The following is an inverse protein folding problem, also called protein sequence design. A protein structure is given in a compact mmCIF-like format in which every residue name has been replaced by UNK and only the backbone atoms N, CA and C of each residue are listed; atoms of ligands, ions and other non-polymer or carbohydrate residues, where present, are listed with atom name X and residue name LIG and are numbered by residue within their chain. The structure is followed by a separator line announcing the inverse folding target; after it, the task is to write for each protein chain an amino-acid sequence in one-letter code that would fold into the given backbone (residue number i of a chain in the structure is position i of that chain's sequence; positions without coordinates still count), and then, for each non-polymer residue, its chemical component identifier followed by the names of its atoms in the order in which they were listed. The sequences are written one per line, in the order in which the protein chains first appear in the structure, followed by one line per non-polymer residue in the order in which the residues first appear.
data_IF_025647992834
#
_entry.id   IF_025647992834
#
_cell.length_a   1.000
_cell.length_b   1.000
_cell.length_c   1.000
_cell.angle_alpha   90.00
_cell.angle_beta   90.00
_cell.angle_gamma   90.00
#
_symmetry.space_group_name_H-M   'P 1'
#
loop_
_entity.id
_entity.type
_entity.pdbx_description
1 polymer ?
#
# COMPACT_ATOMS: atom_id res chain seq x y z
N UNK A 1 -7.48 -20.04 -1.91
CA UNK A 1 -8.07 -19.12 -2.23
C UNK A 1 -8.97 -19.21 -2.69
N UNK A 2 -9.54 -20.25 -3.02
CA UNK A 2 -11.20 -20.25 -3.81
C UNK A 2 -12.84 -20.20 -2.41
N UNK A 3 -12.70 -20.83 -1.02
CA UNK A 3 -13.31 -20.77 -0.40
C UNK A 3 -13.72 -19.37 0.05
N UNK A 4 -12.64 -18.33 0.22
CA UNK A 4 -13.36 -16.95 0.53
C UNK A 4 -13.52 -16.26 -0.52
N UNK A 5 -12.97 -16.18 -1.83
CA UNK A 5 -13.51 -16.00 -3.15
C UNK A 5 -14.81 -15.95 -3.15
N UNK A 6 -15.18 -17.79 -2.89
CA UNK A 6 -16.81 -18.28 -2.95
C UNK A 6 -16.98 -17.77 -1.84
N UNK A 7 -16.97 -17.39 -0.53
CA UNK A 7 -17.77 -16.72 -0.05
C UNK A 7 -18.32 -15.46 -0.11
N UNK A 8 -17.44 -14.34 -0.67
CA UNK A 8 -17.45 -13.22 -1.08
C UNK A 8 -18.79 -12.68 -2.21
N UNK A 9 -18.68 -14.16 -3.38
CA UNK A 9 -19.41 -14.34 -4.35
C UNK A 9 -20.77 -14.45 -3.83
N UNK A 10 -20.61 -15.46 -3.10
CA UNK A 10 -22.26 -15.53 -2.36
C UNK A 10 -22.74 -14.94 -1.63
N UNK A 11 -21.96 -13.86 -0.72
CA UNK A 11 -22.21 -13.07 -0.21
C UNK A 11 -22.50 -11.56 -1.09
N UNK A 12 -22.05 -10.77 -2.15
CA UNK A 12 -22.67 -10.35 -2.86
C UNK A 12 -23.90 -10.85 -3.43
N UNK A 13 -24.09 -12.30 -4.40
CA UNK A 13 -25.43 -13.26 -4.45
C UNK A 13 -26.66 -12.59 -4.08
N UNK A 14 -26.44 -12.68 -2.81
CA UNK A 14 -27.37 -12.58 -1.32
C UNK A 14 -27.98 -10.78 -1.17
N UNK A 15 -27.03 -10.16 -1.65
CA UNK A 15 -27.11 -8.90 -1.63
C UNK A 15 -28.07 -8.24 -3.12
N UNK A 16 -27.54 -8.71 -4.00
CA UNK A 16 -28.04 -8.81 -5.21
C UNK A 16 -29.61 -9.23 -5.36
N UNK A 17 -29.68 -10.52 -4.71
CA UNK A 17 -31.20 -11.12 -4.85
C UNK A 17 -31.99 -10.36 -4.13
N UNK A 18 -31.54 -9.76 -2.91
CA UNK A 18 -32.32 -8.69 -1.58
C UNK A 18 -32.79 -7.53 -2.40
N UNK A 19 -31.95 -6.74 -3.03
CA UNK A 19 -32.49 -5.85 -4.09
C UNK A 19 -33.80 -6.34 -5.08
N UNK A 20 -33.39 -7.44 -6.01
CA UNK A 20 -34.63 -7.59 -6.81
C UNK A 20 -35.47 -7.95 -6.06
N UNK A 21 -35.64 -9.07 -4.68
CA UNK A 21 -36.93 -8.99 -4.31
C UNK A 21 -37.57 -7.87 -3.66
N UNK A 22 -37.20 -6.88 -3.58
CA UNK A 22 -37.41 -5.12 -2.93
C UNK A 22 -37.85 -4.12 -4.18
N UNK A 23 -37.92 -4.70 -4.99
CA UNK A 23 -37.93 -3.86 -6.80
C UNK A 23 -36.82 -3.00 -7.08
N UNK A 24 -35.69 -3.12 -6.37
CA UNK A 24 -34.96 -1.63 -6.53
C UNK A 24 -33.48 -3.12 -7.26
N UNK A 25 -33.34 -3.51 -8.20
CA UNK A 25 -32.28 -3.74 -8.82
C UNK A 25 -32.22 -2.82 -10.36
N UNK A 26 -33.11 -1.92 -10.17
CA UNK A 26 -33.21 -1.10 -11.79
C UNK A 26 -32.90 0.50 -11.10
N UNK A 27 -32.94 0.45 -10.08
CA UNK A 27 -32.83 2.14 -9.91
C UNK A 27 -31.66 1.87 -8.37
N UNK A 28 -31.02 0.85 -8.29
CA UNK A 28 -29.83 0.74 -7.70
C UNK A 28 -28.52 0.93 -8.46
N UNK A 29 -27.45 1.65 -8.52
CA UNK A 29 -26.02 1.16 -8.91
C UNK A 29 -25.02 0.45 -7.76
N UNK A 30 -24.16 -0.42 -8.00
CA UNK A 30 -23.70 -1.08 -7.55
C UNK A 30 -21.82 -0.86 -7.82
N UNK A 31 -21.35 -0.16 -6.90
CA UNK A 31 -19.69 -0.23 -7.23
C UNK A 31 -18.92 -1.00 -6.35
N UNK A 32 -18.61 -2.17 -6.42
CA UNK A 32 -18.03 -3.25 -5.98
C UNK A 32 -16.51 -3.00 -6.62
N UNK A 33 -15.31 -3.09 -5.21
CA UNK A 33 -14.18 -3.25 -5.31
C UNK A 33 -13.32 -3.07 -3.66
N UNK A 34 -12.49 -3.23 -3.70
CA UNK A 34 -11.68 -3.43 -2.41
C UNK A 34 -10.62 -2.32 -1.95
N UNK A 35 -9.97 -2.28 -0.53
CA UNK A 35 -9.34 -1.17 -0.22
C UNK A 35 -7.86 -1.82 -0.82
N UNK A 36 -6.83 -2.65 -1.23
CA UNK A 36 -5.76 -2.98 -1.33
C UNK A 36 -6.00 -4.68 -1.56
N UNK A 37 -5.05 -4.98 -2.47
CA UNK A 37 -4.36 -6.83 -2.56
C UNK A 37 -3.37 -7.13 -1.66
N UNK A 38 -2.95 -7.63 -1.71
CA UNK A 38 -1.92 -8.52 -1.07
C UNK A 38 -0.80 -8.62 -1.85
N UNK A 39 0.38 -9.33 -1.25
CA UNK A 39 1.48 -9.08 -1.85
C UNK A 39 2.46 -10.18 -0.62
N UNK A 40 3.41 -10.77 -1.72
CA UNK A 40 3.11 -11.48 -2.86
C UNK A 40 1.98 -12.59 -3.32
N UNK A 41 1.13 -12.15 -4.27
CA UNK A 41 -0.06 -13.20 -4.75
C UNK A 41 0.62 -14.55 -4.77
N UNK A 42 1.75 -14.52 -5.47
CA UNK A 42 2.47 -16.21 -5.71
C UNK A 42 3.47 -16.37 -4.31
N UNK A 43 3.19 -17.28 -3.84
CA UNK A 43 3.84 -17.50 -2.34
C UNK A 43 5.41 -18.08 -2.71
N UNK A 44 5.44 -18.18 -3.68
CA UNK A 44 6.94 -19.01 -3.88
C UNK A 44 8.09 -17.77 -4.03
N UNK A 45 7.30 -17.02 -4.19
CA UNK A 45 8.18 -15.29 -4.27
C UNK A 45 8.38 -14.65 -2.81
N UNK A 46 7.75 -15.03 -2.02
CA UNK A 46 7.62 -14.81 -0.77
C UNK A 46 9.92 -14.75 -0.11
N UNK A 47 10.07 -13.49 0.79
CA UNK A 47 11.13 -13.50 1.00
C UNK A 47 10.37 -12.85 2.70
N UNK A 48 10.60 -13.35 3.83
CA UNK A 48 10.31 -12.79 4.61
C UNK A 48 11.52 -12.00 5.18
N UNK A 49 11.90 -11.31 5.92
CA UNK A 49 12.76 -10.44 6.66
C UNK A 49 12.84 -9.91 8.08
N UNK A 50 13.72 -10.02 8.89
CA UNK A 50 13.54 -9.32 10.16
C UNK A 50 13.75 -7.89 10.11
N UNK A 51 12.83 -7.09 9.81
CA UNK A 51 13.34 -5.64 10.21
C UNK A 51 13.96 -4.92 11.41
N UNK A 52 13.57 -5.61 12.65
CA UNK A 52 14.47 -5.59 13.44
C UNK A 52 16.30 -5.66 13.79
N UNK A 53 16.63 -6.65 12.54
CA UNK A 53 18.05 -6.83 12.73
C UNK A 53 18.53 -6.11 11.94
N UNK A 54 17.42 -4.96 11.01
CA UNK A 54 18.19 -3.45 9.56
C UNK A 54 18.61 -2.85 10.54
N UNK A 55 17.26 -2.50 11.74
CA UNK A 55 16.92 -1.19 12.32
C UNK A 55 18.19 -1.52 13.50
N UNK A 56 18.25 -2.25 14.48
CA UNK A 56 19.23 -2.51 15.17
C UNK A 56 21.36 -2.26 14.67
N UNK A 57 21.11 -2.66 13.50
CA UNK A 57 22.48 -2.71 13.11
C UNK A 57 22.52 -1.24 12.03
N UNK A 58 21.20 0.01 11.82
CA UNK A 58 21.25 1.29 11.41
C UNK A 58 21.77 2.14 12.50
N UNK A 59 20.93 1.66 14.09
CA UNK A 59 21.47 2.35 15.00
C UNK A 59 22.39 2.38 15.70
N UNK A 60 23.00 0.82 15.22
CA UNK A 60 24.65 0.59 16.15
C UNK A 60 25.74 1.74 15.22
N UNK A 61 25.12 1.19 13.97
CA UNK A 61 26.09 2.44 12.91
C UNK A 61 25.73 4.04 12.93
N UNK A 62 24.82 4.53 13.45
CA UNK A 62 24.97 5.46 13.83
C UNK A 62 25.75 6.57 15.16
N UNK A 63 24.86 5.29 16.01
CA UNK A 63 25.67 5.73 17.55
C UNK A 63 27.48 5.56 17.44
N UNK A 64 27.83 4.56 16.62
CA UNK A 64 29.55 5.00 16.54
C UNK A 64 29.82 6.20 15.63
N UNK A 65 28.76 6.53 14.82
CA UNK A 65 29.30 7.66 13.63
C UNK A 65 29.18 9.23 14.74
N UNK A 66 28.13 9.04 15.72
CA UNK A 66 27.87 9.92 16.54
C UNK A 66 27.76 9.64 18.20
N UNK A 67 28.87 9.76 18.61
CA UNK A 67 29.18 8.72 20.08
C UNK A 67 28.48 10.21 20.82
N UNK A 68 27.54 9.51 21.90
CA UNK A 68 26.44 9.88 22.84
C UNK A 68 25.03 10.17 22.36
N UNK A 69 24.75 9.56 21.23
CA UNK A 69 23.35 10.21 20.85
C UNK A 69 22.45 8.56 21.28
N UNK A 70 21.45 8.63 21.16
CA UNK A 70 20.22 7.62 21.42
C UNK A 70 20.58 7.30 20.05
N UNK A 71 19.23 6.03 19.76
CA UNK A 71 19.27 5.35 18.89
C UNK A 71 18.37 6.28 17.86
N UNK A 72 18.66 6.47 16.08
CA UNK A 72 18.66 6.97 15.44
C UNK A 72 16.91 6.42 14.85
N UNK A 73 16.85 5.25 14.97
CA UNK A 73 15.06 5.02 14.36
C UNK A 73 14.35 5.34 15.57
N UNK A 74 13.49 6.47 16.04
CA UNK A 74 12.59 6.43 16.99
C UNK A 74 11.06 5.25 17.09
N UNK A 75 10.66 4.95 15.73
CA UNK A 75 9.57 4.82 15.55
C UNK A 75 9.57 3.95 14.50
N UNK A 76 9.45 2.79 13.69
CA UNK A 76 8.83 2.47 12.60
C UNK A 76 7.32 1.57 12.33
N UNK A 77 7.20 1.56 11.17
CA UNK A 77 6.06 0.49 10.83
C UNK A 77 6.20 0.16 9.33
N UNK A 78 6.33 -1.27 9.56
CA UNK A 78 7.08 -2.12 8.91
C UNK A 78 6.46 -3.28 7.88
N UNK A 79 6.27 -3.41 6.72
CA UNK A 79 5.55 -4.95 6.75
C UNK A 79 5.61 -4.92 5.03
N UNK A 80 5.52 -4.70 3.77
CA UNK A 80 5.65 -4.73 2.73
C UNK A 80 6.35 -3.38 1.87
N UNK A 81 6.27 -2.56 2.96
CA UNK A 81 7.19 -1.70 2.82
C UNK A 81 7.76 -1.01 3.97
N UNK A 82 8.90 0.27 4.03
CA UNK A 82 9.47 0.30 5.24
C UNK A 82 9.47 1.90 6.00
N UNK A 83 8.84 2.15 6.70
CA UNK A 83 8.96 3.46 7.41
C UNK A 83 9.23 3.94 8.45
N UNK A 84 10.21 4.56 8.79
CA UNK A 84 11.11 4.85 9.54
C UNK A 84 11.11 6.36 10.06
N UNK A 85 10.62 6.50 10.70
CA UNK A 85 10.70 8.00 12.02
C UNK A 85 12.07 7.90 12.62
N UNK A 86 12.67 8.86 12.89
CA UNK A 86 14.29 9.43 12.49
C UNK A 86 13.88 10.36 14.51
N UNK A 87 15.13 10.17 15.29
CA UNK A 87 15.16 10.79 16.09
C UNK A 87 15.67 12.81 16.35
N UNK A 88 16.32 12.29 15.17
CA UNK A 88 16.69 13.27 14.41
C UNK A 88 16.13 13.84 12.92
N UNK A 89 15.00 14.55 12.52
CA UNK A 89 14.61 14.85 11.72
C UNK A 89 15.54 15.76 10.68
N UNK A 90 16.63 15.60 10.93
CA UNK A 90 18.04 16.42 9.37
C UNK A 90 18.04 15.75 8.34
N UNK A 91 17.73 16.66 7.16
CA UNK A 91 18.32 15.56 5.62
C UNK A 91 20.08 14.84 6.03
N UNK A 92 20.32 15.19 6.73
CA UNK A 92 21.57 14.17 6.69
C UNK A 92 21.01 13.10 7.94
N UNK A 93 20.62 13.14 8.63
CA UNK A 93 20.27 11.98 9.36
C UNK A 93 19.13 11.24 8.62
N UNK A 94 18.49 11.72 7.56
CA UNK A 94 17.69 10.83 6.96
C UNK A 94 18.91 10.42 5.70
N UNK A 95 19.70 11.30 5.09
CA UNK A 95 20.88 10.65 4.04
C UNK A 95 21.48 9.22 4.32
N UNK A 96 21.84 9.67 6.12
CA UNK A 96 22.54 8.39 6.58
C UNK A 96 22.01 7.18 6.61
N UNK A 97 20.62 7.35 7.19
CA UNK A 97 19.88 6.26 6.89
C UNK A 97 19.20 5.51 5.75
N UNK A 98 19.46 5.96 4.93
CA UNK A 98 18.95 6.32 3.10
C UNK A 98 20.36 5.04 2.38
N UNK A 99 21.61 5.90 3.07
CA UNK A 99 22.85 4.94 2.44
C UNK A 99 22.96 3.83 3.48
N UNK A 100 22.73 4.08 4.83
CA UNK A 100 22.91 2.65 5.51
C UNK A 100 22.19 1.23 4.59
N UNK A 101 20.69 1.41 4.73
CA UNK A 101 19.43 0.57 4.19
C UNK A 101 20.03 0.20 2.46
N UNK A 102 20.72 1.33 1.95
CA UNK A 102 21.00 0.84 0.27
C UNK A 102 22.11 0.01 0.44
N UNK A 103 22.88 -0.12 1.60
CA UNK A 103 24.63 -0.69 1.24
C UNK A 103 24.29 -2.13 2.34
N UNK A 104 23.14 -2.28 3.24
CA UNK A 104 23.28 -3.49 4.09
C UNK A 104 22.64 -4.71 3.46
N UNK A 105 22.97 -5.50 3.22
CA UNK A 105 22.82 -7.10 2.77
C UNK A 105 21.58 -7.57 4.14
N UNK A 106 19.93 -7.92 4.06
CA UNK A 106 19.65 -8.72 4.86
C UNK A 106 19.25 -10.37 4.68
N UNK A 107 19.37 -10.65 6.09
CA UNK A 107 18.94 -12.02 5.89
C UNK A 107 17.55 -12.36 6.01
N UNK A 108 16.97 -13.42 5.15
CA UNK A 108 15.38 -13.96 5.31
C UNK A 108 15.45 -14.96 5.45
N UNK A 109 14.01 -15.68 5.38
CA UNK A 109 13.81 -17.03 4.65
C UNK A 109 12.50 -16.76 3.76
N UNK A 110 12.47 -18.01 2.73
CA UNK A 110 11.31 -18.32 1.68
C UNK A 110 9.99 -18.54 2.61
N UNK A 111 8.81 -19.29 1.67
CA UNK A 111 7.96 -20.08 2.51
C UNK A 111 8.05 -21.00 3.28
N UNK A 112 8.96 -21.84 2.68
CA UNK A 112 8.88 -23.05 3.22
C UNK A 112 9.95 -22.61 5.19
N UNK A 113 10.72 -21.65 4.91
CA UNK A 113 11.27 -21.09 6.10
C UNK A 113 12.97 -21.41 6.03
N UNK A 114 13.51 -21.76 4.36
CA UNK A 114 14.76 -21.87 3.61
C UNK A 114 15.18 -20.48 3.72
N UNK A 115 16.62 -20.15 4.29
CA UNK A 115 17.70 -18.96 4.32
C UNK A 115 17.28 -18.66 2.97
N UNK A 116 17.34 -17.31 2.85
CA UNK A 116 17.17 -16.01 2.03
C UNK A 116 18.19 -14.98 2.68
N UNK A 117 18.57 -14.43 1.50
CA UNK A 117 19.44 -12.58 1.88
C UNK A 117 19.21 -12.11 0.56
N UNK A 118 18.41 -10.90 0.82
CA UNK A 118 18.40 -9.78 0.21
C UNK A 118 19.31 -8.51 0.10
N UNK A 119 19.88 -7.61 -0.61
CA UNK A 119 20.71 -6.77 -0.79
C UNK A 119 19.51 -5.56 -0.73
N UNK A 120 20.06 -4.64 -0.38
CA UNK A 120 19.58 -3.42 -0.40
C UNK A 120 18.39 -3.33 1.32
N UNK A 121 18.66 -3.93 1.96
CA UNK A 121 18.13 -4.14 3.24
C UNK A 121 16.48 -4.79 2.93
N UNK A 122 16.52 -5.48 1.56
CA UNK A 122 15.48 -5.93 1.05
C UNK A 122 14.09 -4.69 0.16
N UNK A 123 14.65 -3.71 0.09
CA UNK A 123 14.33 -2.54 -0.75
C UNK A 123 14.56 -2.29 -2.03
N UNK A 124 13.18 -1.80 -3.08
CA UNK A 124 13.46 -1.90 -4.79
C UNK A 124 13.71 -0.19 -4.85
N UNK A 125 13.38 0.65 -3.81
CA UNK A 125 13.40 2.02 -3.35
C UNK A 125 13.22 2.63 -2.21
N UNK A 126 14.34 3.70 -2.04
CA UNK A 126 15.02 4.23 -0.55
C UNK A 126 14.13 5.67 -0.91
N UNK A 127 13.22 6.43 -0.13
CA UNK A 127 13.42 7.90 -0.16
C UNK A 127 13.97 8.57 1.43
N UNK A 128 14.38 9.14 1.10
CA UNK A 128 14.84 10.20 2.49
C UNK A 128 14.84 11.38 2.64
N UNK A 129 14.09 12.13 4.06
CA UNK A 129 13.62 13.43 3.79
C UNK A 129 12.44 14.08 3.42
N UNK A 130 13.23 15.01 2.59
CA UNK A 130 12.18 15.99 1.78
C UNK A 130 12.14 15.29 0.18
N UNK A 131 12.71 14.07 0.08
CA UNK A 131 12.07 13.02 -0.89
C UNK A 131 11.09 12.78 -0.51
N UNK A 132 10.32 11.94 0.47
CA UNK A 132 9.36 11.31 1.37
C UNK A 132 8.56 12.41 1.48
N UNK A 133 8.77 14.26 1.58
CA UNK A 133 8.03 14.82 1.79
C UNK A 133 7.31 15.29 -0.08
N UNK A 134 8.21 15.38 -0.27
CA UNK A 134 7.51 15.22 -1.97
C UNK A 134 6.98 14.40 -3.06
N UNK A 135 7.29 12.47 -1.77
CA UNK A 135 6.31 12.20 -2.47
C UNK A 135 4.92 11.62 -1.79
N UNK A 136 4.33 12.03 -0.39
CA UNK A 136 3.17 12.47 -0.25
C UNK A 136 2.91 13.88 -0.57
N UNK A 137 3.42 14.56 -1.17
CA UNK A 137 2.69 15.58 -1.55
C UNK A 137 2.90 16.99 0.02
N UNK A 138 3.79 16.46 0.66
CA UNK A 138 3.76 17.50 2.12
C UNK A 138 5.49 17.86 2.57
N UNK A 139 5.11 18.46 3.46
CA UNK A 139 6.44 19.35 4.05
C UNK A 139 7.49 18.25 4.69
N UNK A 140 8.91 18.85 4.69
CA UNK A 140 9.80 18.22 6.08
C UNK A 140 9.32 18.50 7.42
N UNK A 141 8.22 19.50 7.79
CA UNK A 141 8.03 19.87 9.02
C UNK A 141 7.07 18.73 9.50
N UNK A 142 6.24 18.13 8.80
CA UNK A 142 5.38 17.44 9.06
C UNK A 142 5.54 15.76 9.76
N UNK A 143 5.64 16.07 11.21
CA UNK A 143 5.69 14.29 11.59
C UNK A 143 4.85 13.41 11.40
N UNK A 144 3.54 13.73 10.72
CA UNK A 144 2.96 12.57 10.57
C UNK A 144 3.79 11.38 9.36
N UNK A 145 4.43 12.03 8.64
CA UNK A 145 4.96 11.81 8.07
C UNK A 145 6.76 10.46 8.50
N UNK A 146 7.10 9.70 7.54
CA UNK A 146 8.30 8.96 8.07
C UNK A 146 9.55 10.02 7.67
N UNK A 147 10.65 10.04 8.10
CA UNK A 147 11.82 10.29 7.57
C UNK A 147 12.25 9.70 6.27
N UNK A 148 12.55 8.51 6.70
CA UNK A 148 12.59 6.95 5.76
C UNK A 148 11.39 6.36 5.10
N UNK A 149 11.00 6.53 3.64
CA UNK A 149 10.13 5.52 2.96
C UNK A 149 10.77 4.77 2.40
N UNK A 150 11.03 3.54 2.50
CA UNK A 150 11.34 2.44 1.92
C UNK A 150 10.61 1.79 1.20
N UNK A 151 10.70 1.65 -0.57
CA UNK A 151 9.59 0.47 -1.25
C UNK A 151 10.29 -0.62 -1.40
N UNK A 152 9.98 -1.93 -0.17
CA UNK A 152 9.93 -2.95 -0.60
C UNK A 152 10.29 -3.59 -1.98
N UNK A 153 10.94 -4.47 -2.45
CA UNK A 153 10.67 -5.22 -2.92
C UNK A 153 9.77 -6.05 -3.27
N UNK A 154 9.01 -6.82 -4.61
CA UNK A 154 8.06 -7.45 -4.47
C UNK A 154 8.56 -8.79 -4.01
N UNK A 155 7.53 -9.09 -3.24
CA UNK A 155 7.86 -10.60 -2.32
C UNK A 155 8.10 -10.62 -0.81
N UNK A 156 8.68 -8.91 -1.04
CA UNK A 156 9.71 -9.15 0.53
C UNK A 156 8.57 -8.53 1.65
N UNK A 157 8.22 -9.25 2.94
CA UNK A 157 7.62 -8.96 3.79
C UNK A 157 8.47 -9.11 5.26
N UNK A 158 8.56 -7.84 5.80
CA UNK A 158 9.23 -7.55 6.88
C UNK A 158 8.69 -7.59 8.35
N UNK A 159 8.93 -9.08 8.79
CA UNK A 159 8.85 -9.65 10.10
C UNK A 159 9.55 -10.24 10.62
N UNK A 160 9.89 -10.45 11.72
CA UNK A 160 11.01 -11.69 12.33
C UNK A 160 9.84 -13.01 12.80
N UNK A 161 8.71 -13.01 12.10
CA UNK A 161 7.91 -14.43 12.27
C UNK A 161 7.80 -15.40 10.94
N UNK A 162 7.36 -16.35 10.81
CA UNK A 162 7.30 -16.98 10.00
C UNK A 162 5.78 -16.84 9.36
N UNK A 163 4.80 -16.66 10.12
CA UNK A 163 3.52 -16.86 10.26
C UNK A 163 2.91 -16.35 8.70
N UNK A 164 3.43 -15.04 8.24
CA UNK A 164 3.39 -13.97 7.58
C UNK A 164 3.41 -14.69 6.66
N UNK A 165 2.51 -14.80 5.16
CA UNK A 165 2.47 -15.54 3.78
C UNK A 165 2.72 -14.51 2.51
N UNK A 166 1.90 -13.19 2.99
CA UNK A 166 1.62 -12.41 2.09
C UNK A 166 1.38 -10.90 3.06
N UNK A 167 1.62 -9.77 2.94
CA UNK A 167 1.31 -8.61 3.29
C UNK A 167 0.88 -7.53 2.51
N UNK A 168 0.36 -5.89 2.96
CA UNK A 168 -0.05 -5.04 1.96
C UNK A 168 0.49 -3.84 2.38
N UNK A 169 0.23 -2.87 1.52
CA UNK A 169 0.84 -1.50 2.25
C UNK A 169 1.65 -1.25 0.90
N UNK A 170 1.97 -2.17 0.32
CA UNK A 170 3.19 -1.78 -0.99
C UNK A 170 2.86 -0.98 -2.01
N UNK A 171 4.08 -0.61 -2.57
CA UNK A 171 3.54 0.21 -3.88
C UNK A 171 3.83 -1.39 -4.92
N UNK A 172 3.42 -1.83 -4.75
CA UNK A 172 3.53 -3.13 -5.95
C UNK A 172 2.13 -3.57 -6.84
N UNK A 173 1.83 -4.11 -7.77
CA UNK A 173 0.64 -4.03 -8.60
C UNK A 173 -0.11 -5.60 -7.37
N UNK A 174 0.32 -6.08 -6.94
CA UNK A 174 -0.26 -7.04 -6.19
C UNK A 174 -0.80 -6.43 -5.17
N UNK A 175 -0.57 -5.20 -4.42
CA UNK A 175 -0.96 -4.43 -3.35
C UNK A 175 -1.74 -3.21 -3.83
N UNK A 176 -1.81 -2.88 -5.25
CA UNK A 176 -2.64 -1.83 -5.61
C UNK A 176 -3.58 -1.90 -6.27
N UNK A 177 -3.51 -3.19 -7.27
CA UNK A 177 -4.53 -3.44 -8.35
C UNK A 177 -5.67 -3.81 -7.81
N UNK A 178 -6.83 -3.46 -7.71
CA UNK A 178 -8.14 -4.60 -7.13
C UNK A 178 -8.93 -4.57 -8.22
N UNK A 179 -9.58 -5.59 -8.23
CA UNK A 179 -11.08 -5.78 -8.86
C UNK A 179 -11.86 -4.34 -8.32
N UNK A 180 -12.48 -4.10 -9.87
CA UNK A 180 -13.61 -2.71 -9.80
C UNK A 180 -14.74 -3.03 -10.45
N UNK A 181 -15.43 -3.08 -10.12
CA UNK A 181 -16.89 -3.52 -11.07
C UNK A 181 -18.17 -2.64 -10.68
N UNK A 182 -18.81 -2.11 -11.45
CA UNK A 182 -19.98 -1.49 -11.52
C UNK A 182 -21.12 -2.02 -12.21
N UNK A 183 -22.38 -2.34 -11.59
CA UNK A 183 -23.24 -2.61 -12.12
C UNK A 183 -24.36 -2.03 -12.08
N UNK A 184 -24.86 -1.64 -12.69
CA UNK A 184 -26.41 -0.55 -12.64
C UNK A 184 -26.01 0.68 -13.66
N UNK A 185 -26.26 2.27 -13.08
CA UNK A 185 -25.92 3.22 -14.06
C UNK A 185 -26.56 3.46 -15.17
N UNK A 186 -27.74 2.96 -15.54
CA UNK A 186 -27.70 2.37 -17.30
C UNK A 186 -27.09 2.09 -18.47
N UNK A 187 -26.39 1.30 -17.81
CA UNK A 187 -25.39 -0.04 -18.53
C UNK A 187 -26.69 -1.06 -18.67
N UNK A 188 -26.95 -0.80 -19.98
CA UNK A 188 -28.14 -2.06 -20.42
C UNK A 188 -26.92 -2.99 -21.08
N UNK A 189 -25.68 -3.30 -21.07
CA UNK A 189 -24.78 -4.30 -21.67
C UNK A 189 -23.69 -4.60 -20.58
N UNK A 190 -23.57 -5.79 -20.40
CA UNK A 190 -21.82 -6.38 -19.50
C UNK A 190 -21.17 -5.64 -20.96
N UNK A 191 -19.95 -5.15 -19.81
CA UNK A 191 -18.33 -4.29 -20.67
C UNK A 191 -17.75 -4.67 -20.31
N UNK A 192 -16.41 -5.07 -20.71
CA UNK A 192 -14.89 -4.56 -20.14
C UNK A 192 -14.54 -3.33 -20.84
N UNK A 193 -14.05 -2.39 -19.71
CA UNK A 193 -13.64 -1.27 -19.68
C UNK A 193 -11.48 -1.61 -19.19
N UNK A 194 -10.87 -1.18 -20.35
CA UNK A 194 -9.72 -1.53 -20.57
C UNK A 194 -8.78 -0.20 -20.00
N UNK A 195 -9.59 1.06 -20.31
CA UNK A 195 -8.98 2.27 -19.78
C UNK A 195 -8.15 2.61 -18.14
N UNK A 196 -6.99 2.76 -18.26
CA UNK A 196 -6.84 2.83 -16.63
C UNK A 196 -7.21 3.57 -15.90
N UNK A 197 -7.64 3.22 -14.56
CA UNK A 197 -8.51 4.03 -13.48
C UNK A 197 -8.11 3.93 -12.53
N UNK A 198 -7.94 4.50 -11.04
CA UNK A 198 -7.98 4.61 -9.79
C UNK A 198 -9.36 4.57 -8.92
N UNK A 199 -8.83 3.99 -7.88
CA UNK A 199 -9.93 3.52 -6.78
C UNK A 199 -10.27 5.31 -6.44
N UNK A 200 -9.61 6.13 -6.19
CA UNK A 200 -10.09 7.29 -6.09
C UNK A 200 -10.98 8.21 -6.92
N UNK A 201 -11.34 7.44 -7.98
CA UNK A 201 -12.39 7.78 -9.02
C UNK A 201 -13.72 7.14 -8.90
N UNK A 202 -13.80 6.78 -7.43
CA UNK A 202 -14.96 5.54 -6.96
C UNK A 202 -15.77 7.01 -5.99
N UNK A 203 -15.65 7.90 -5.77
CA UNK A 203 -16.15 8.71 -4.71
C UNK A 203 -16.99 9.65 -5.48
N UNK A 204 -16.21 10.84 -6.73
CA UNK A 204 -16.77 11.37 -7.45
C UNK A 204 -17.78 10.39 -8.55
N UNK A 205 -17.42 9.21 -9.00
CA UNK A 205 -18.61 8.50 -9.56
C UNK A 205 -19.82 8.43 -8.75
N UNK A 206 -19.96 8.31 -7.52
CA UNK A 206 -20.98 7.94 -6.68
C UNK A 206 -21.79 9.34 -6.52
N UNK A 207 -21.28 10.25 -6.32
CA UNK A 207 -21.75 11.85 -6.37
C UNK A 207 -22.48 12.28 -7.68
N UNK A 208 -22.18 11.84 -9.11
CA UNK A 208 -22.86 12.19 -10.19
C UNK A 208 -23.55 11.08 -10.26
N UNK A 209 -23.45 9.93 -9.92
CA UNK A 209 -24.71 8.56 -10.12
C UNK A 209 -25.75 9.26 -9.23
N UNK A 210 -25.55 9.70 -7.89
CA UNK A 210 -26.72 10.37 -7.20
C UNK A 210 -27.38 11.69 -8.02
N UNK A 211 -26.62 12.53 -8.76
CA UNK A 211 -27.17 13.54 -9.20
C UNK A 211 -26.36 14.78 -8.71
N UNK A 212 -25.55 14.36 -7.97
CA UNK A 212 -24.75 15.59 -6.70
C UNK A 212 -23.29 15.94 -7.63
N UNK A 213 -22.97 17.27 -7.39
CA UNK A 213 -21.48 17.74 -8.05
C UNK A 213 -20.40 17.01 -7.30
N UNK A 214 -19.73 16.64 -7.82
CA UNK A 214 -18.50 15.83 -7.84
C UNK A 214 -17.51 17.31 -7.01
N UNK A 215 -17.49 18.35 -7.89
CA UNK A 215 -16.25 18.99 -6.84
C UNK A 215 -16.38 19.73 -5.69
N UNK A 216 -17.91 19.29 -4.73
CA UNK A 216 -18.02 19.22 -3.26
C UNK A 216 -16.77 18.84 -2.59
N UNK A 217 -16.50 17.60 -3.63
CA UNK A 217 -15.26 16.92 -2.71
C UNK A 217 -13.96 17.65 -2.87
N UNK A 218 -13.44 18.04 -1.31
CA UNK A 218 -11.87 18.88 -1.22
C UNK A 218 -10.69 17.90 -2.09
N UNK A 219 -11.20 17.11 -2.45
CA UNK A 219 -9.92 16.30 -3.02
C UNK A 219 -9.85 16.02 -4.25
N UNK A 220 -10.99 16.47 -5.54
CA UNK A 220 -11.21 16.40 -6.31
C UNK A 220 -11.07 18.17 -6.51
N UNK A 221 -11.31 18.86 -6.38
CA UNK A 221 -10.75 20.27 -6.30
C UNK A 221 -9.17 20.29 -6.51
N UNK A 222 -8.12 20.03 -5.13
CA UNK A 222 -6.86 19.52 -5.26
C UNK A 222 -5.84 18.87 -6.24
N UNK A 223 -6.77 17.70 -6.55
CA UNK A 223 -6.14 16.88 -7.28
C UNK A 223 -6.40 16.54 -8.45
N UNK A 224 -7.91 17.13 -8.95
CA UNK A 224 -8.37 17.08 -10.40
C UNK A 224 -9.01 15.42 -10.51
N UNK A 225 -9.39 15.02 -9.56
CA UNK A 225 -9.69 13.79 -10.37
C UNK A 225 -11.18 13.66 -10.64
N UNK A 226 -11.46 12.13 -12.12
CA UNK A 226 -12.26 12.65 -12.60
C UNK A 226 -13.68 11.29 -12.09
N UNK A 227 -14.37 11.84 -11.99
CA UNK A 227 -15.64 10.30 -12.25
C UNK A 227 -14.69 9.00 -13.30
N UNK A 228 -15.68 7.59 -13.04
CA UNK A 228 -15.16 7.03 -13.71
C UNK A 228 -15.35 6.90 -15.13
N UNK A 229 -14.71 6.19 -16.34
CA UNK A 229 -15.73 6.21 -17.50
C UNK A 229 -16.71 5.98 -17.62
N UNK A 230 -17.53 7.06 -17.90
CA UNK A 230 -18.92 6.32 -18.31
C UNK A 230 -18.73 6.23 -19.51
N UNK A 231 -20.25 5.66 -20.40
CA UNK A 231 -20.54 5.71 -21.38
C UNK A 231 -20.98 7.42 -21.60
#
# INVERSE_FOLDING_TARGET
MSKALDFVNASVGKFESALAASGHAKDTTVILSAKHGQSPMDASTLTRVPDSAIIDGLNATWKSAHPGSADLVAFSTDDDIMQLWLSDHSQAAAQFAKDYLAAHPAAGNDINGAAKTVTTSGLSKVYAGSEVANYFGTQTSDARYPDILGIAQTGVVYTGGKAKIAEHGGASADDRDVPLVVSGANDEHARTVTTAVETTQIAPTILKTLGLDPNKLQAVQIEGTKTLPQR
#
